data_IF_090690979529
#
_entry.id   IF_090690979529
#
_cell.length_a   1.000
_cell.length_b   1.000
_cell.length_c   1.000
_cell.angle_alpha   90.00
_cell.angle_beta   90.00
_cell.angle_gamma   90.00
#
_symmetry.space_group_name_H-M   'P 1'
#
loop_
_entity.id
_entity.type
_entity.pdbx_description
1 polymer ?
#
# COMPACT_ATOMS: atom_id res chain seq x y z
N UNK A 1 -9.21 3.46 -16.17
CA UNK A 1 -7.99 4.17 -15.61
C UNK A 1 -7.07 3.55 -14.69
N UNK A 2 -6.37 3.07 -14.40
CA UNK A 2 -4.89 2.14 -13.58
C UNK A 2 -3.89 2.89 -12.81
N UNK A 3 -3.75 3.29 -11.78
CA UNK A 3 -2.15 4.38 -11.53
C UNK A 3 -1.09 3.83 -10.25
N UNK A 4 -0.47 3.34 -10.65
CA UNK A 4 0.72 2.78 -9.51
C UNK A 4 1.23 4.26 -8.95
N UNK A 5 1.19 4.18 -7.90
CA UNK A 5 1.80 5.39 -6.59
C UNK A 5 3.44 5.35 -6.54
N UNK A 6 3.81 6.08 -6.51
CA UNK A 6 5.00 5.59 -5.89
C UNK A 6 5.81 4.88 -6.91
N UNK A 7 6.20 5.21 -8.02
CA UNK A 7 5.86 3.61 -8.63
C UNK A 7 7.57 3.39 -8.64
N UNK A 8 8.58 4.00 -8.73
CA UNK A 8 9.92 3.89 -8.46
C UNK A 8 10.50 3.19 -9.78
N UNK A 9 10.57 2.04 -10.07
CA UNK A 9 10.96 1.82 -11.47
C UNK A 9 9.92 0.58 -11.89
N UNK A 10 8.51 0.33 -11.35
CA UNK A 10 7.56 -0.47 -11.45
C UNK A 10 6.64 0.09 -12.31
N UNK A 11 6.68 -0.43 -13.62
CA UNK A 11 5.70 -0.69 -14.97
C UNK A 11 5.18 -1.84 -15.16
N UNK A 12 3.66 -1.27 -15.48
CA UNK A 12 2.66 -2.64 -15.53
C UNK A 12 1.84 -2.08 -17.25
N UNK A 13 1.87 -2.94 -17.57
CA UNK A 13 1.15 -3.20 -18.75
C UNK A 13 -0.48 -2.34 -18.19
N UNK A 14 -1.03 -0.98 -18.99
CA UNK A 14 -2.42 -0.47 -18.73
C UNK A 14 -2.59 -0.35 -17.51
N UNK A 15 -1.33 0.10 -16.65
CA UNK A 15 -0.70 1.17 -15.63
C UNK A 15 -0.11 2.39 -15.97
N UNK A 16 -0.47 3.91 -15.17
CA UNK A 16 0.00 4.62 -15.13
C UNK A 16 1.14 4.67 -14.39
N UNK A 17 2.72 5.03 -14.37
CA UNK A 17 2.93 4.93 -12.90
C UNK A 17 3.17 6.80 -13.12
N UNK A 18 3.50 6.66 -11.34
CA UNK A 18 3.92 8.04 -10.81
C UNK A 18 4.56 8.38 -10.02
N UNK A 19 5.45 9.52 -9.82
CA UNK A 19 6.68 10.01 -8.81
C UNK A 19 5.76 10.73 -7.91
N UNK A 20 6.22 11.24 -6.50
CA UNK A 20 5.95 11.69 -6.01
C UNK A 20 5.49 13.35 -6.07
N UNK A 21 6.49 13.61 -7.04
CA UNK A 21 6.18 15.09 -7.85
C UNK A 21 5.55 14.83 -8.89
N UNK A 22 5.01 13.93 -8.97
CA UNK A 22 3.38 14.38 -9.93
C UNK A 22 2.55 14.07 -9.29
N UNK A 23 2.09 13.06 -8.19
CA UNK A 23 1.41 12.81 -7.19
C UNK A 23 1.45 12.42 -6.00
N UNK A 24 1.74 14.00 -5.15
CA UNK A 24 1.57 14.00 -4.02
C UNK A 24 0.55 13.52 -3.40
N UNK A 25 0.96 12.41 -2.67
CA UNK A 25 -0.57 12.03 -1.80
C UNK A 25 -0.96 12.57 -0.75
N UNK A 26 -0.17 14.13 -0.31
CA UNK A 26 -0.92 14.52 0.76
C UNK A 26 -1.07 16.20 0.32
N UNK A 27 -1.17 15.97 -1.49
CA UNK A 27 -1.79 17.40 -1.87
C UNK A 27 -2.89 17.33 -2.63
N UNK A 28 -4.38 17.19 -2.19
CA UNK A 28 -4.96 17.40 -2.98
C UNK A 28 -5.46 18.23 -4.28
N UNK A 29 -4.87 18.96 -4.65
CA UNK A 29 -4.63 20.05 -6.05
C UNK A 29 -3.84 19.24 -6.78
N UNK A 30 -2.77 17.82 -6.79
CA UNK A 30 -2.20 16.97 -7.46
C UNK A 30 -3.45 16.24 -8.06
N UNK A 31 -4.03 15.52 -7.29
CA UNK A 31 -5.38 14.67 -7.47
C UNK A 31 -6.30 15.33 -8.38
N UNK A 32 -6.74 16.66 -7.95
CA UNK A 32 -7.68 17.69 -8.71
C UNK A 32 -6.65 17.75 -10.44
N UNK A 33 -5.64 18.02 -10.94
CA UNK A 33 -4.72 18.55 -11.64
C UNK A 33 -4.73 17.12 -12.49
N UNK A 34 -4.98 15.78 -12.07
CA UNK A 34 -4.72 14.40 -12.55
C UNK A 34 -5.86 13.98 -13.29
N UNK A 35 -6.58 14.15 -11.90
CA UNK A 35 -8.14 13.22 -12.08
C UNK A 35 -9.62 14.19 -12.47
N UNK A 36 -9.00 15.54 -12.24
CA UNK A 36 -10.74 15.83 -12.76
C UNK A 36 -11.51 15.70 -13.91
N UNK A 37 -11.35 15.38 -14.73
CA UNK A 37 -12.09 14.22 -16.24
C UNK A 37 -12.49 12.88 -15.85
N UNK A 38 -11.16 11.95 -15.37
CA UNK A 38 -11.50 10.90 -15.41
C UNK A 38 -10.64 10.08 -14.02
N UNK A 39 -12.22 9.61 -13.26
CA UNK A 39 -11.45 8.89 -12.11
C UNK A 39 -10.50 7.68 -12.23
N UNK A 40 -9.41 7.15 -11.40
CA UNK A 40 -8.88 5.94 -11.50
C UNK A 40 -9.89 4.94 -10.96
N UNK A 41 -9.68 3.55 -11.26
CA UNK A 41 -10.35 2.20 -10.85
C UNK A 41 -9.73 2.04 -9.81
N UNK A 42 -8.75 2.38 -9.40
CA UNK A 42 -7.39 1.21 -9.41
C UNK A 42 -6.00 2.14 -9.14
N UNK A 43 -5.48 2.04 -7.62
CA UNK A 43 -4.60 2.39 -7.64
C UNK A 43 -3.57 1.31 -7.10
N UNK A 44 -2.20 1.58 -6.98
CA UNK A 44 -1.07 0.58 -6.75
C UNK A 44 -0.18 1.48 -5.71
N UNK A 45 -0.19 1.16 -4.78
CA UNK A 45 0.94 1.27 -3.62
C UNK A 45 1.98 0.24 -3.08
N UNK A 46 3.05 -0.11 -3.84
CA UNK A 46 4.24 -1.02 -2.91
C UNK A 46 5.47 0.00 -2.19
N UNK A 47 5.29 -0.55 -0.87
CA UNK A 47 6.10 0.41 0.23
C UNK A 47 6.06 1.59 -0.26
N UNK A 48 5.18 2.60 0.25
CA UNK A 48 4.68 3.72 0.25
C UNK A 48 4.33 4.62 1.68
N UNK A 49 3.31 4.07 1.95
CA UNK A 49 2.88 4.53 3.20
C UNK A 49 3.69 4.39 4.36
N UNK A 50 4.25 3.82 4.68
CA UNK A 50 5.81 3.96 5.71
C UNK A 50 6.24 4.99 5.86
N UNK A 51 6.78 5.35 4.49
CA UNK A 51 7.26 6.68 4.54
C UNK A 51 6.37 8.60 4.51
N UNK A 52 5.24 7.89 5.50
CA UNK A 52 4.33 8.76 5.94
C UNK A 52 4.27 8.44 7.41
N UNK A 53 3.77 9.40 8.06
CA UNK A 53 3.13 9.66 9.37
C UNK A 53 1.79 9.00 9.88
N UNK A 54 1.22 8.34 11.00
CA UNK A 54 -0.16 7.34 10.91
C UNK A 54 -1.54 8.97 9.90
N UNK A 55 -0.91 9.69 10.72
CA UNK A 55 -2.09 10.61 10.69
C UNK A 55 -1.95 11.20 8.88
N UNK A 56 -0.62 11.62 8.37
CA UNK A 56 -0.68 11.92 7.06
C UNK A 56 -1.13 10.66 6.02
N UNK A 57 -0.51 9.57 6.50
CA UNK A 57 -1.34 8.00 5.89
C UNK A 57 -2.86 7.96 5.73
N UNK A 58 -3.37 8.37 6.92
CA UNK A 58 -4.65 8.65 7.04
C UNK A 58 -5.32 10.16 5.51
N UNK A 59 -4.63 10.84 5.82
CA UNK A 59 -4.68 12.12 4.98
C UNK A 59 -4.30 11.45 3.60
N UNK A 60 -3.77 10.59 2.99
CA UNK A 60 -3.09 10.22 2.13
C UNK A 60 -4.56 9.33 1.21
N UNK A 61 -5.30 8.56 2.23
CA UNK A 61 -6.05 6.96 2.46
C UNK A 61 -7.47 8.34 2.14
N UNK A 62 -7.42 9.14 2.33
CA UNK A 62 -9.02 10.19 2.28
C UNK A 62 -8.94 10.93 0.76
N UNK A 63 -7.40 11.23 0.12
CA UNK A 63 -7.37 11.72 -1.09
C UNK A 63 -7.84 10.65 -2.12
N UNK A 64 -7.57 9.62 -1.34
CA UNK A 64 -7.27 8.33 -2.88
C UNK A 64 -8.97 7.99 -2.96
N UNK A 65 -9.38 7.93 -1.92
CA UNK A 65 -10.72 7.43 -1.90
C UNK A 65 -12.16 8.52 -2.67
N UNK A 66 -11.92 9.91 -2.35
CA UNK A 66 -12.46 11.04 -2.26
C UNK A 66 -12.41 10.93 -4.17
N UNK A 67 -11.03 10.67 -5.24
CA UNK A 67 -10.66 10.61 -6.71
C UNK A 67 -11.01 9.24 -7.12
N UNK A 68 -11.01 8.07 -6.46
CA UNK A 68 -11.34 6.82 -6.96
C UNK A 68 -12.83 7.11 -7.41
N UNK A 69 -12.80 6.24 -8.23
CA UNK A 69 -14.40 5.92 -9.10
C UNK A 69 -14.62 4.99 -7.82
N UNK A 70 -16.26 5.47 -7.94
CA UNK A 70 -17.17 3.79 -7.10
C UNK A 70 -16.93 2.72 -7.50
N UNK A 71 -17.33 1.40 -6.08
CA UNK A 71 -16.58 0.09 -6.83
C UNK A 71 -15.06 0.27 -7.38
N UNK A 72 -14.21 1.22 -7.55
CA UNK A 72 -12.72 1.40 -7.56
C UNK A 72 -11.99 1.01 -6.30
N UNK A 73 -10.88 0.23 -5.85
CA UNK A 73 -9.91 -0.02 -4.90
C UNK A 73 -8.39 0.41 -4.94
N UNK A 74 -7.42 0.66 -3.93
CA UNK A 74 -6.79 0.55 -3.98
C UNK A 74 -5.84 -0.58 -3.05
N UNK A 75 -5.00 -0.98 -4.02
CA UNK A 75 -4.09 -2.00 -3.47
C UNK A 75 -2.79 -1.70 -3.06
N UNK A 76 -2.55 -1.74 -1.64
CA UNK A 76 -1.57 -1.50 -0.98
C UNK A 76 -0.26 -2.50 0.07
N UNK A 77 1.31 -2.68 -0.26
CA UNK A 77 1.74 -3.41 0.35
C UNK A 77 2.51 -2.36 1.26
N UNK A 78 3.05 -2.69 2.63
CA UNK A 78 3.90 -2.21 3.54
C UNK A 78 4.81 -3.14 4.27
N UNK A 79 5.53 -2.84 4.37
CA UNK A 79 6.40 -3.93 6.08
C UNK A 79 5.74 -3.80 7.26
N UNK A 80 5.45 -5.38 7.62
CA UNK A 80 5.18 -6.29 8.35
C UNK A 80 5.42 -6.15 9.84
N UNK A 81 4.70 -5.31 10.73
CA UNK A 81 5.12 -5.10 12.40
C UNK A 81 5.33 -6.62 13.09
N UNK A 82 4.52 -7.27 12.57
CA UNK A 82 4.50 -8.60 13.48
C UNK A 82 5.03 -9.52 12.71
N UNK A 83 6.20 -9.42 11.64
CA UNK A 83 6.97 -10.79 11.12
C UNK A 83 8.38 -10.31 12.28
N UNK A 84 8.29 -11.96 12.56
CA UNK A 84 9.43 -12.18 13.86
C UNK A 84 10.53 -12.93 13.10
N UNK A 85 11.03 -11.68 12.38
CA UNK A 85 12.85 -11.79 12.13
C UNK A 85 13.55 -10.89 12.44
N UNK A 86 14.26 -10.57 12.95
CA UNK A 86 15.26 -9.24 13.80
C UNK A 86 15.49 -9.12 12.43
N UNK A 87 16.75 -9.64 11.96
CA UNK A 87 17.25 -8.90 10.58
C UNK A 87 16.31 -8.50 9.67
N UNK A 88 15.33 -8.88 9.43
CA UNK A 88 13.85 -7.90 9.06
C UNK A 88 13.20 -6.73 9.94
N UNK A 89 13.07 -6.50 10.59
CA UNK A 89 12.88 -5.82 11.88
C UNK A 89 14.11 -4.86 11.85
N UNK A 90 15.46 -5.09 12.20
CA UNK A 90 16.43 -3.96 11.94
C UNK A 90 16.08 -3.03 10.64
N UNK A 91 15.40 -3.72 9.42
CA UNK A 91 15.73 -2.90 8.23
C UNK A 91 14.90 -1.77 8.13
N UNK A 92 13.60 -2.48 8.41
CA UNK A 92 12.50 -1.74 8.29
C UNK A 92 11.52 -1.30 9.45
N UNK A 93 12.14 -0.87 10.45
CA UNK A 93 11.99 0.14 11.48
C UNK A 93 12.23 1.68 11.23
N UNK A 94 11.15 2.79 12.16
CA UNK A 94 11.63 3.91 11.60
C UNK A 94 13.26 4.68 11.38
N UNK A 95 13.49 4.82 10.30
CA UNK A 95 14.84 5.53 10.19
C UNK A 95 15.52 4.44 10.15
N UNK A 96 15.39 3.06 9.35
CA UNK A 96 15.30 1.93 8.89
C UNK A 96 17.08 0.77 9.66
N UNK A 97 17.62 0.61 8.45
CA UNK A 97 19.57 0.79 9.61
C UNK A 97 20.10 1.44 9.84
N UNK A 98 19.58 2.57 9.69
CA UNK A 98 20.74 3.92 9.98
C UNK A 98 21.70 4.26 8.51
N UNK A 99 21.72 3.91 7.45
CA UNK A 99 22.33 3.88 6.35
C UNK A 99 21.22 4.90 5.43
N UNK A 100 21.60 6.11 5.51
CA UNK A 100 21.11 7.41 4.76
C UNK A 100 20.57 7.34 3.16
N UNK A 101 20.98 5.93 2.58
CA UNK A 101 21.29 5.86 1.17
C UNK A 101 20.36 4.40 1.03
N UNK A 102 19.63 4.00 1.99
CA UNK A 102 18.77 2.87 2.25
C UNK A 102 17.76 3.59 2.28
N UNK A 103 16.53 3.17 1.41
CA UNK A 103 15.01 3.27 1.16
C UNK A 103 14.52 3.59 2.29
N UNK A 104 14.91 2.72 3.26
CA UNK A 104 14.06 2.50 4.55
C UNK A 104 14.37 3.55 5.76
N UNK A 105 15.41 4.15 5.37
CA UNK A 105 16.11 5.23 5.97
C UNK A 105 14.87 6.42 6.27
N UNK A 106 13.74 6.35 5.51
CA UNK A 106 12.96 7.47 5.28
C UNK A 106 11.35 7.18 5.99
N UNK A 107 11.35 5.87 6.64
CA UNK A 107 10.52 5.01 7.32
C UNK A 107 10.22 6.35 8.30
N UNK A 108 8.53 6.17 8.77
CA UNK A 108 8.22 7.46 9.71
C UNK A 108 6.93 6.10 10.57
N UNK A 109 6.88 5.04 10.11
CA UNK A 109 5.84 4.00 10.69
C UNK A 109 6.40 2.99 10.24
N UNK A 110 6.06 1.67 11.06
CA UNK A 110 6.05 0.59 10.54
C UNK A 110 4.54 -0.17 11.14
N UNK A 111 3.80 -0.41 10.31
CA UNK A 111 2.33 -0.61 10.44
C UNK A 111 2.60 -2.33 11.11
N UNK A 112 1.33 -2.91 11.70
CA UNK A 112 0.41 -3.93 11.64
C UNK A 112 -0.93 -3.85 11.21
N UNK A 113 -1.32 -4.68 10.67
CA UNK A 113 -2.18 -4.91 9.73
C UNK A 113 -3.89 -4.54 10.31
N UNK A 114 -3.98 -4.04 11.64
CA UNK A 114 -4.39 -3.69 12.51
C UNK A 114 -4.75 -2.00 12.29
N UNK A 115 -3.34 -1.43 12.11
CA UNK A 115 -2.97 0.10 12.23
C UNK A 115 -3.18 0.28 10.79
N UNK A 116 -2.89 -0.49 9.79
CA UNK A 116 -3.22 -0.08 8.52
C UNK A 116 -4.63 0.15 7.85
N UNK A 117 -5.01 -0.99 8.53
CA UNK A 117 -6.85 -1.29 8.12
C UNK A 117 -7.45 0.23 8.53
N UNK A 118 -7.40 0.21 9.72
CA UNK A 118 -7.80 1.85 10.45
C UNK A 118 -7.47 2.87 9.71
N UNK A 119 -6.04 3.12 9.09
CA UNK A 119 -6.20 4.12 8.07
C UNK A 119 -7.06 3.82 7.12
N UNK A 120 -7.21 3.08 6.80
CA UNK A 120 -8.49 3.08 5.18
C UNK A 120 -9.48 3.14 5.79
N UNK A 121 -9.93 2.34 6.50
CA UNK A 121 -11.06 2.31 6.74
C UNK A 121 -11.92 3.35 7.44
N UNK A 122 -11.29 4.58 7.86
CA UNK A 122 -11.30 5.95 8.76
C UNK A 122 -11.46 6.72 7.20
N UNK A 123 -11.30 6.66 5.83
CA UNK A 123 -11.23 7.21 5.07
C UNK A 123 -12.69 6.80 4.44
N UNK A 124 -13.25 5.17 4.71
CA UNK A 124 -15.02 4.57 3.98
C UNK A 124 -14.28 3.61 3.75
N UNK A 125 -13.05 3.36 3.15
CA UNK A 125 -12.72 2.19 2.80
C UNK A 125 -13.59 0.93 3.32
N UNK A 126 -14.13 -0.49 2.97
CA UNK A 126 -13.82 -1.80 2.85
C UNK A 126 -12.97 -2.13 3.05
N UNK A 127 -12.05 -2.62 3.80
CA UNK A 127 -10.79 -3.07 3.58
C UNK A 127 -10.37 -5.08 4.10
N UNK A 128 -9.95 -5.64 3.23
CA UNK A 128 -9.85 -7.01 2.56
C UNK A 128 -8.38 -7.44 2.49
N UNK A 129 -8.01 -7.94 3.47
CA UNK A 129 -6.95 -8.52 4.18
C UNK A 129 -5.70 -9.73 3.12
N UNK A 130 -5.13 -9.64 2.75
CA UNK A 130 -5.12 -10.28 1.85
C UNK A 130 -3.24 -11.24 1.94
N UNK A 131 -1.82 -10.68 2.39
CA UNK A 131 -1.04 -11.09 3.36
C UNK A 131 -0.88 -10.35 4.60
N UNK A 132 -0.46 -11.06 5.73
CA UNK A 132 0.09 -10.63 6.70
C UNK A 132 0.71 -11.56 7.57
N UNK A 133 0.61 -11.14 8.95
CA UNK A 133 1.52 -11.36 10.07
C UNK A 133 0.17 -11.42 11.43
N UNK A 134 -0.22 -12.10 12.11
CA UNK A 134 -0.89 -11.52 13.36
C UNK A 134 -0.06 -11.47 14.54
N UNK A 135 -0.83 -10.70 15.63
CA UNK A 135 -0.39 -10.83 16.74
C UNK A 135 0.83 -11.67 17.34
N UNK A 136 0.87 -13.06 17.32
CA UNK A 136 1.66 -14.17 17.35
C UNK A 136 2.82 -14.37 16.04
N UNK A 137 2.77 -12.98 15.43
CA UNK A 137 3.79 -13.77 14.59
C UNK A 137 3.53 -14.58 12.95
N UNK A 138 1.83 -15.34 13.14
CA UNK A 138 1.64 -16.57 12.19
C UNK A 138 1.22 -15.20 11.25
N UNK A 139 1.96 -16.08 9.78
CA UNK A 139 1.93 -15.42 8.56
C UNK A 139 0.26 -15.91 7.84
N UNK A 140 -0.58 -14.92 7.61
CA UNK A 140 -1.39 -15.43 6.41
C UNK A 140 -1.65 -14.96 5.36
N UNK A 141 -2.20 -15.84 4.33
CA UNK A 141 -1.99 -15.37 2.78
C UNK A 141 -3.63 -16.21 2.34
N UNK A 142 -3.98 -15.16 1.62
CA UNK A 142 -4.94 -15.79 0.63
C UNK A 142 -4.56 -16.04 -0.78
N UNK A 143 -5.14 -16.43 -1.64
CA UNK A 143 -5.29 -15.86 -3.31
C UNK A 143 -5.56 -14.94 -3.55
N UNK A 144 -4.62 -14.25 -4.45
CA UNK A 144 -5.38 -12.60 -4.81
C UNK A 144 -4.64 -12.32 -6.44
N UNK A 145 -5.53 -11.86 -7.37
CA UNK A 145 -4.73 -11.75 -8.94
C UNK A 145 -3.87 -10.65 -9.29
N UNK A 146 -3.13 -11.04 -9.99
CA UNK A 146 -1.80 -9.97 -9.97
C UNK A 146 -2.44 -8.90 -11.00
N UNK A 147 -3.12 -9.82 -11.47
CA UNK A 147 -3.29 -8.44 -12.63
C UNK A 147 -4.78 -7.59 -11.89
N UNK A 148 -4.48 -7.46 -10.92
CA UNK A 148 -5.16 -6.46 -9.99
C UNK A 148 -4.47 -5.89 -9.43
N UNK A 149 -3.24 -5.75 -9.92
CA UNK A 149 -2.01 -4.82 -9.39
C UNK A 149 -1.24 -6.15 -8.31
N UNK A 150 -0.03 -6.47 -9.48
CA UNK A 150 1.18 -7.12 -8.84
C UNK A 150 1.87 -6.53 -7.68
N UNK A 151 2.25 -6.86 -6.59
CA UNK A 151 3.07 -6.47 -5.75
C UNK A 151 4.32 -7.27 -5.30
N UNK A 152 5.90 -6.73 -6.36
CA UNK A 152 6.99 -7.55 -5.90
C UNK A 152 7.64 -8.25 -4.72
N UNK A 153 7.37 -7.47 -3.62
CA UNK A 153 7.11 -7.83 -2.19
C UNK A 153 6.21 -8.97 -1.59
N UNK A 154 5.86 -9.71 -2.10
CA UNK A 154 4.72 -10.31 -1.35
C UNK A 154 5.16 -12.02 -1.85
N UNK A 155 4.39 -12.57 -0.67
CA UNK A 155 4.79 -14.21 -0.66
C UNK A 155 5.51 -15.00 -2.12
N UNK A 156 4.35 -14.66 -3.19
CA UNK A 156 4.40 -15.26 -4.55
C UNK A 156 5.87 -14.70 -5.21
N UNK A 157 6.07 -13.84 -5.28
CA UNK A 157 6.94 -12.52 -6.23
C UNK A 157 7.94 -12.14 -5.31
N UNK A 158 8.47 -12.22 -4.43
CA UNK A 158 9.75 -11.72 -3.66
C UNK A 158 10.51 -13.00 -3.69
N UNK A 159 11.72 -12.62 -4.35
CA UNK A 159 12.65 -13.94 -4.45
C UNK A 159 13.17 -14.34 -3.28
N UNK A 160 13.24 -13.70 -2.28
CA UNK A 160 14.08 -14.33 -0.96
C UNK A 160 12.80 -15.09 -0.04
N UNK A 161 11.63 -15.17 -0.87
CA UNK A 161 10.74 -16.49 0.12
C UNK A 161 10.87 -17.10 -0.96
N UNK A 162 11.88 -18.69 -0.60
CA UNK A 162 12.50 -19.83 -0.98
C UNK A 162 12.03 -20.77 -0.29
N UNK A 163 12.30 -22.00 -0.81
CA UNK A 163 12.32 -23.44 -0.32
C UNK A 163 11.49 -23.69 0.90
N UNK A 164 10.29 -23.29 1.12
CA UNK A 164 9.43 -23.06 2.45
C UNK A 164 9.49 -21.94 3.16
N UNK A 165 10.44 -21.18 3.42
CA UNK A 165 11.08 -19.92 4.12
C UNK A 165 10.83 -18.40 3.89
N UNK A 166 9.83 -17.72 4.73
CA UNK A 166 9.64 -16.26 4.55
C UNK A 166 10.80 -15.76 4.74
N UNK A 167 11.43 -15.19 4.09
CA UNK A 167 12.62 -14.53 3.96
C UNK A 167 12.10 -12.54 4.08
N UNK A 168 10.91 -12.76 3.00
CA UNK A 168 11.07 -10.92 3.59
C UNK A 168 8.75 -10.91 3.31
N UNK A 169 8.13 -10.44 4.05
CA UNK A 169 6.94 -10.50 3.72
C UNK A 169 6.28 -8.44 4.04
N UNK A 170 5.14 -8.35 3.35
CA UNK A 170 4.57 -7.12 3.72
C UNK A 170 2.92 -7.54 4.19
N UNK A 171 2.24 -6.57 4.65
CA UNK A 171 1.06 -6.54 5.04
C UNK A 171 0.67 -6.10 3.26
N UNK A 172 -0.25 -6.70 3.09
CA UNK A 172 -0.99 -6.49 1.75
C UNK A 172 -2.59 -6.48 2.03
N UNK A 173 -3.24 -5.43 1.66
CA UNK A 173 -4.72 -5.04 1.42
C UNK A 173 -5.40 -4.74 0.00
N UNK A 174 -6.45 -4.92 0.38
CA UNK A 174 -7.10 -4.42 -0.72
C UNK A 174 -8.21 -3.45 -0.11
N UNK A 175 -8.02 -2.26 -0.39
CA UNK A 175 -9.29 -0.78 0.31
C UNK A 175 -10.13 -0.66 -1.03
N UNK A 176 -11.28 -0.99 -0.60
CA UNK A 176 -12.55 -0.89 -1.46
C UNK A 176 -13.86 0.30 -1.33
N UNK A 177 -13.58 1.14 -2.14
CA UNK A 177 -14.55 2.08 -2.17
C UNK A 177 -15.71 1.59 -2.50
N UNK A 178 -16.75 1.44 -1.63
CA UNK A 178 -18.24 1.15 -1.54
C UNK A 178 -18.77 1.77 -2.86
N UNK A 179 -19.95 0.89 -3.65
CA UNK A 179 -20.75 1.44 -4.88
C UNK A 179 -21.89 2.41 -3.95
N UNK A 180 -21.82 3.67 -4.28
CA UNK A 180 -23.12 4.01 -3.59
C UNK A 180 -24.29 4.31 -4.51
N UNK A 181 -25.24 3.43 -4.00
CA UNK A 181 -26.42 2.77 -4.94
C UNK A 181 -27.03 3.97 -4.11
N UNK A 182 -27.42 5.32 -5.09
CA UNK A 182 -28.09 6.54 -4.90
C UNK A 182 -29.50 6.20 -4.54
N UNK A 183 -30.51 6.17 -3.34
CA UNK A 183 -31.67 6.14 -3.14
C UNK A 183 -32.35 6.97 -4.35
N UNK A 184 -33.00 6.06 -5.36
CA UNK A 184 -34.67 6.39 -6.07
C UNK A 184 -35.51 7.77 -5.66
#
# INVERSE_FOLDING_TARGET
MKVIIGAGKIAYEGWISTQENELDLLNRADFERMFAEVKPFAFLAEHVWEHMTFDDGCIAAQNCYDFLADGGYIRVAVPDANFRNEWYQGIVKVGGNGDPNHPAYTHKIVYDYKTLCAAFEKAGFVVDLLEYCDENGTFHYKYWNELDGKIGRSLRFDTRNKDGKLGMVSIIIDAKKPIVIGEK
#
